data_IF_500277870950
#
_entry.id   IF_500277870950
#
_cell.length_a   1.000
_cell.length_b   1.000
_cell.length_c   1.000
_cell.angle_alpha   90.00
_cell.angle_beta   90.00
_cell.angle_gamma   90.00
#
_symmetry.space_group_name_H-M   'P 1'
#
loop_
_entity.id
_entity.type
_entity.pdbx_description
1 polymer ?
#
# COMPACT_ATOMS: atom_id res chain seq x y z
N UNK A 1 15.86 2.76 0.39
CA UNK A 1 16.82 2.13 1.19
C UNK A 1 18.15 2.51 0.23
N UNK A 2 19.39 2.85 0.64
CA UNK A 2 20.77 3.30 0.33
C UNK A 2 21.09 1.91 0.07
N UNK A 3 21.94 1.39 -0.48
CA UNK A 3 22.89 0.02 -0.84
C UNK A 3 24.21 0.36 -1.57
N UNK A 4 25.27 -0.07 -1.12
CA UNK A 4 26.51 -0.33 -1.74
C UNK A 4 26.99 -1.63 -1.91
N UNK A 5 27.64 -2.04 -2.65
CA UNK A 5 28.56 -3.10 -3.60
C UNK A 5 29.65 -3.18 -3.85
N UNK A 6 30.45 -3.95 -3.83
CA UNK A 6 31.90 -3.85 -4.66
C UNK A 6 33.40 -4.17 -3.68
N UNK A 7 32.56 -3.92 -2.53
CA UNK A 7 33.70 -3.93 -1.18
C UNK A 7 34.21 -5.00 -0.72
N UNK A 8 35.22 -5.18 -0.47
CA UNK A 8 36.25 -6.20 0.16
C UNK A 8 36.32 -7.16 -0.86
N UNK A 9 36.61 -7.23 -2.14
CA UNK A 9 36.88 -8.07 -3.40
C UNK A 9 35.37 -9.13 -3.38
N UNK A 10 34.53 -8.47 -3.60
CA UNK A 10 33.30 -8.72 -4.11
C UNK A 10 33.85 -9.15 -5.62
N UNK A 11 32.97 -9.91 -6.60
CA UNK A 11 33.44 -10.28 -8.05
C UNK A 11 32.34 -9.43 -8.41
N UNK A 12 31.84 -8.96 -9.58
CA UNK A 12 30.99 -8.36 -10.60
C UNK A 12 30.23 -9.92 -10.88
N UNK A 13 28.50 -9.54 -10.69
CA UNK A 13 27.48 -10.29 -10.88
C UNK A 13 27.19 -10.98 -9.37
N UNK A 14 28.01 -10.71 -8.35
CA UNK A 14 27.36 -10.98 -6.82
C UNK A 14 25.98 -10.40 -6.60
N UNK A 15 25.10 -10.76 -5.82
CA UNK A 15 23.96 -10.85 -5.84
C UNK A 15 23.59 -10.61 -4.35
N UNK A 16 22.57 -9.59 -4.35
CA UNK A 16 21.81 -9.19 -3.08
C UNK A 16 20.19 -8.97 -3.30
N UNK A 17 19.38 -10.08 -2.42
CA UNK A 17 17.87 -9.68 -2.72
C UNK A 17 17.77 -9.12 -1.55
N UNK A 18 16.45 -8.42 -1.91
CA UNK A 18 15.76 -6.79 -1.47
C UNK A 18 14.04 -7.46 -1.38
N UNK A 19 13.36 -7.75 0.05
CA UNK A 19 12.07 -7.96 -0.21
C UNK A 19 11.17 -7.70 0.59
N UNK A 20 9.97 -8.01 1.09
CA UNK A 20 9.05 -8.81 2.06
C UNK A 20 9.32 -10.50 2.50
N UNK A 21 8.87 -10.57 3.53
CA UNK A 21 8.11 -11.66 3.81
C UNK A 21 7.34 -11.88 5.22
N UNK A 22 6.65 -12.53 5.29
CA UNK A 22 5.78 -13.05 6.20
C UNK A 22 6.47 -14.41 6.73
N UNK A 23 6.07 -15.05 7.94
CA UNK A 23 6.44 -16.41 8.63
C UNK A 23 5.27 -16.84 8.63
N UNK A 24 5.17 -18.27 7.53
CA UNK A 24 3.95 -19.06 7.80
C UNK A 24 3.86 -19.85 8.98
N UNK A 25 2.57 -20.33 9.33
CA UNK A 25 2.13 -21.27 10.49
C UNK A 25 3.26 -21.77 11.35
N UNK A 26 4.36 -22.67 10.32
CA UNK A 26 5.38 -23.34 10.65
C UNK A 26 6.89 -22.75 10.98
N UNK A 27 6.37 -21.26 11.48
CA UNK A 27 7.74 -20.12 11.53
C UNK A 27 8.59 -20.14 9.91
N UNK A 28 8.19 -20.70 9.29
CA UNK A 28 9.01 -20.75 8.22
C UNK A 28 9.18 -19.16 7.27
N UNK A 29 10.21 -18.60 6.80
CA UNK A 29 9.92 -17.28 5.98
C UNK A 29 9.84 -17.74 5.02
N UNK A 30 8.77 -16.38 4.42
CA UNK A 30 7.96 -16.09 2.66
C UNK A 30 8.07 -15.27 2.48
N UNK A 31 9.07 -15.37 1.10
CA UNK A 31 9.17 -14.21 0.46
C UNK A 31 8.42 -13.99 -0.32
N UNK A 32 7.42 -12.34 -0.31
CA UNK A 32 6.91 -11.88 -1.23
C UNK A 32 6.98 -10.26 -1.92
N UNK A 33 7.10 -9.87 -2.55
CA UNK A 33 7.91 -8.94 -3.50
C UNK A 33 9.35 -8.69 -3.01
N UNK A 34 9.86 -9.20 -4.20
CA UNK A 34 11.11 -9.26 -3.92
C UNK A 34 11.85 -8.52 -5.55
N UNK A 35 13.12 -7.97 -5.39
CA UNK A 35 13.84 -7.44 -6.09
C UNK A 35 15.26 -7.88 -6.10
N UNK A 36 15.97 -8.32 -7.39
CA UNK A 36 16.87 -8.97 -7.13
C UNK A 36 18.31 -7.45 -7.45
N UNK A 37 19.40 -7.39 -6.66
CA UNK A 37 20.36 -6.20 -6.98
C UNK A 37 21.64 -6.95 -7.26
N UNK A 38 22.38 -6.59 -8.80
CA UNK A 38 23.52 -7.13 -8.85
C UNK A 38 24.34 -6.36 -8.61
N UNK A 39 25.40 -6.61 -7.71
CA UNK A 39 26.45 -5.93 -8.09
C UNK A 39 27.10 -5.68 -10.05
N UNK A 40 27.80 -4.35 -10.22
CA UNK A 40 28.46 -4.30 -11.22
C UNK A 40 28.66 -2.63 -11.42
N UNK A 41 30.17 -2.38 -11.88
CA UNK A 41 30.81 -0.98 -12.00
C UNK A 41 29.81 -0.50 -12.49
N UNK A 42 29.07 -0.58 -12.94
CA UNK A 42 27.47 0.63 -13.73
C UNK A 42 26.67 1.04 -13.02
N UNK A 43 26.51 -0.11 -11.96
CA UNK A 43 25.15 0.28 -10.87
C UNK A 43 25.97 0.76 -10.22
N UNK A 44 27.29 0.14 -9.49
CA UNK A 44 27.79 0.74 -8.18
C UNK A 44 29.55 1.53 -8.28
N UNK A 45 29.22 2.45 -9.11
CA UNK A 45 30.49 2.90 -9.53
C UNK A 45 31.82 3.56 -8.82
N UNK A 46 31.59 3.78 -7.69
CA UNK A 46 32.49 3.69 -6.33
C UNK A 46 31.44 2.56 -5.08
N UNK A 47 32.43 2.55 -4.04
CA UNK A 47 32.58 1.95 -2.90
C UNK A 47 32.51 2.77 -1.72
N UNK A 48 32.07 4.09 -2.34
CA UNK A 48 31.72 5.19 -0.99
C UNK A 48 30.28 5.89 -1.29
N UNK A 49 29.19 5.86 -2.43
CA UNK A 49 28.17 6.26 -2.25
C UNK A 49 26.99 5.46 -2.41
N UNK A 50 25.89 5.54 -1.64
CA UNK A 50 24.32 4.50 -1.97
C UNK A 50 23.94 5.00 -2.89
N UNK A 51 23.48 3.80 -3.34
CA UNK A 51 22.48 3.91 -4.53
C UNK A 51 21.32 3.37 -4.11
N UNK A 52 20.27 4.00 -4.14
CA UNK A 52 18.96 4.02 -3.73
C UNK A 52 18.03 2.95 -4.67
N UNK A 53 17.43 1.75 -3.70
CA UNK A 53 16.65 0.52 -3.80
C UNK A 53 15.12 0.61 -3.60
N UNK A 54 14.22 0.40 -4.02
CA UNK A 54 12.86 0.20 -3.75
C UNK A 54 12.20 -1.07 -3.99
N UNK A 55 11.63 -1.47 -3.10
CA UNK A 55 10.51 -2.85 -3.72
C UNK A 55 9.25 -2.32 -3.34
N UNK A 56 7.84 -1.83 -4.22
CA UNK A 56 7.22 -1.90 -4.74
C UNK A 56 6.22 -3.09 -4.20
N UNK A 57 4.99 -2.92 -3.83
CA UNK A 57 4.00 -3.86 -3.29
C UNK A 57 2.73 -3.05 -4.29
N UNK A 58 2.54 -3.75 -4.82
CA UNK A 58 0.29 -3.27 -5.23
C UNK A 58 -0.38 -3.75 -4.04
N UNK A 59 -1.89 -2.97 -4.28
CA UNK A 59 -2.58 -3.10 -3.49
C UNK A 59 -2.60 -4.02 -2.48
N UNK A 60 -2.54 -4.11 -1.58
CA UNK A 60 -2.63 -5.77 -0.52
C UNK A 60 -4.14 -6.64 -0.77
N UNK A 61 -4.33 -7.41 -1.28
CA UNK A 61 -5.91 -7.97 -0.95
C UNK A 61 -5.91 -8.81 0.14
N UNK A 62 -7.23 -8.62 0.58
CA UNK A 62 -7.31 -9.73 1.78
C UNK A 62 -7.63 -11.26 0.80
N UNK A 63 -7.19 -12.26 -0.19
CA UNK A 63 -6.41 -13.06 -0.34
C UNK A 63 -5.69 -13.71 -0.76
N UNK A 64 -4.15 -12.75 -0.80
CA UNK A 64 -3.14 -12.50 -0.18
C UNK A 64 -2.30 -13.16 0.86
N UNK A 65 -2.01 -14.40 0.44
CA UNK A 65 -1.33 -15.11 1.73
C UNK A 65 -0.53 -14.64 3.38
N UNK A 66 0.02 -13.32 2.79
CA UNK A 66 0.93 -12.69 3.61
C UNK A 66 -0.67 -11.44 4.10
N UNK A 67 -1.88 -11.33 3.89
CA UNK A 67 -2.43 -10.39 4.48
C UNK A 67 -3.08 -10.66 6.42
N UNK A 68 -3.35 -9.64 6.90
CA UNK A 68 -2.82 -9.63 8.11
C UNK A 68 -1.68 -10.16 8.32
N UNK A 69 -0.92 -10.67 7.97
CA UNK A 69 -0.07 -11.34 8.74
C UNK A 69 0.95 -10.12 9.21
N UNK A 70 1.75 -10.29 10.33
CA UNK A 70 3.22 -9.78 10.67
C UNK A 70 4.34 -9.62 9.39
N UNK A 71 4.52 -8.89 8.91
CA UNK A 71 5.49 -8.90 8.06
C UNK A 71 6.83 -8.48 7.84
N UNK A 72 7.88 -8.65 7.78
CA UNK A 72 9.71 -8.20 7.80
C UNK A 72 9.91 -8.17 6.19
N UNK A 73 10.94 -7.62 6.27
CA UNK A 73 11.86 -6.88 5.78
C UNK A 73 13.10 -8.39 5.53
N UNK A 74 13.23 -8.65 3.76
CA UNK A 74 14.29 -9.59 3.61
C UNK A 74 15.31 -9.25 2.92
N UNK A 75 16.58 -9.23 3.50
CA UNK A 75 18.27 -8.64 2.60
C UNK A 75 18.98 -9.59 2.66
N UNK A 76 18.90 -10.44 1.36
CA UNK A 76 19.92 -11.54 1.76
C UNK A 76 21.03 -11.41 0.55
N UNK A 77 22.11 -11.55 1.06
CA UNK A 77 23.08 -11.50 0.20
C UNK A 77 23.09 -13.07 -0.62
N UNK A 78 22.92 -13.39 -2.20
CA UNK A 78 22.19 -13.93 -3.14
C UNK A 78 23.24 -14.54 -4.31
N UNK A 79 22.91 -15.40 -4.75
CA UNK A 79 23.66 -15.52 -6.12
C UNK A 79 24.75 -16.71 -5.73
N UNK A 80 25.80 -16.40 -7.19
CA UNK A 80 26.87 -18.11 -7.10
C UNK A 80 27.73 -17.21 -5.85
N UNK A 81 27.86 -18.20 -4.88
CA UNK A 81 29.20 -17.91 -3.70
C UNK A 81 30.52 -17.88 -4.45
N UNK A 82 30.68 -18.38 -5.37
CA UNK A 82 32.27 -18.11 -6.13
C UNK A 82 32.48 -17.07 -6.53
N UNK A 83 31.59 -15.96 -6.58
CA UNK A 83 31.21 -14.29 -6.77
C UNK A 83 31.36 -13.38 -5.33
N UNK A 84 31.62 -14.10 -4.60
CA UNK A 84 31.40 -13.66 -3.17
C UNK A 84 33.08 -13.41 -2.75
N UNK A 85 33.14 -12.51 -1.77
CA UNK A 85 34.62 -12.10 -1.30
C UNK A 85 34.33 -11.43 -0.69
N UNK A 86 33.27 -9.87 -0.69
CA UNK A 86 32.94 -9.00 0.19
C UNK A 86 31.67 -8.33 1.07
N UNK A 87 31.29 -7.54 1.26
CA UNK A 87 30.28 -6.96 2.23
C UNK A 87 29.47 -6.26 1.25
N UNK A 88 28.02 -6.09 1.77
CA UNK A 88 26.52 -5.09 1.11
C UNK A 88 26.75 -4.46 2.00
N UNK A 89 26.96 -2.68 2.35
CA UNK A 89 26.51 -1.77 3.23
C UNK A 89 25.19 -1.39 2.87
N UNK A 90 24.31 -1.53 3.95
CA UNK A 90 23.05 -1.14 3.80
C UNK A 90 22.94 0.38 4.69
N UNK A 91 22.19 1.26 4.53
CA UNK A 91 21.93 2.56 5.11
C UNK A 91 20.40 3.18 4.93
N UNK A 92 19.50 3.65 6.00
CA UNK A 92 18.01 4.27 5.45
C UNK A 92 17.39 3.33 4.95
N UNK A 93 17.24 2.58 5.90
CA UNK A 93 15.76 1.48 5.66
C UNK A 93 15.00 2.61 6.11
N UNK A 94 13.73 2.50 5.01
CA UNK A 94 12.70 2.86 5.42
C UNK A 94 11.05 1.84 4.82
N UNK A 95 10.10 2.10 5.42
CA UNK A 95 9.12 1.19 4.97
C UNK A 95 7.76 2.90 5.28
N UNK A 96 7.01 2.55 4.18
CA UNK A 96 6.06 3.09 3.80
C UNK A 96 4.77 2.63 3.26
N UNK A 97 3.81 2.88 4.23
CA UNK A 97 2.22 2.34 3.34
C UNK A 97 1.29 3.27 3.14
N UNK A 98 0.93 3.19 2.01
CA UNK A 98 -0.26 4.11 1.53
C UNK A 98 -1.59 3.51 2.05
N UNK A 99 -2.72 3.80 2.51
CA UNK A 99 -4.02 3.44 2.89
C UNK A 99 -4.71 3.16 1.53
N UNK A 100 -5.40 2.17 1.31
CA UNK A 100 -6.17 2.38 -0.02
C UNK A 100 -7.05 3.75 -0.23
N UNK A 101 -6.86 4.29 -0.88
CA UNK A 101 -7.93 5.20 -1.70
C UNK A 101 -9.00 4.68 -2.02
N UNK A 102 -9.27 3.60 -1.70
CA UNK A 102 -10.68 2.78 -2.49
C UNK A 102 -11.89 3.15 -1.21
N UNK A 103 -12.65 3.90 -1.47
CA UNK A 103 -14.00 3.63 -0.21
C UNK A 103 -15.09 2.67 -1.05
N UNK A 104 -14.74 1.51 -0.05
CA UNK A 104 -15.79 0.53 -0.74
C UNK A 104 -17.43 1.22 -0.05
N UNK A 105 -18.35 1.16 -1.13
CA UNK A 105 -19.62 1.83 -0.44
C UNK A 105 -20.44 0.47 -0.71
N UNK A 106 -21.06 0.49 0.27
CA UNK A 106 -22.59 -0.59 0.60
C UNK A 106 -23.45 0.36 0.78
N UNK A 107 -24.82 -0.16 -0.52
CA UNK A 107 -26.36 0.32 0.29
C UNK A 107 -27.05 -1.08 0.67
N UNK A 108 -27.94 -0.75 1.58
CA UNK A 108 -29.42 -1.64 1.49
C UNK A 108 -30.84 -0.64 1.92
N UNK A 109 -32.00 -1.04 1.45
CA UNK A 109 -32.76 -0.57 1.63
C UNK A 109 -33.91 -0.98 2.48
N UNK A 110 -33.75 0.06 3.51
CA UNK A 110 -34.53 -0.14 4.59
C UNK A 110 -35.88 0.43 4.36
N UNK A 111 -36.39 -0.49 4.28
CA UNK A 111 -38.44 -0.01 4.10
C UNK A 111 -38.17 1.23 3.30
N UNK A 112 -38.60 2.71 2.54
CA UNK A 112 -38.85 3.15 1.59
C UNK A 112 -37.36 3.80 1.88
N UNK A 113 -36.57 4.02 2.54
CA UNK A 113 -35.15 4.65 2.15
C UNK A 113 -34.16 3.64 2.08
N UNK A 114 -33.04 4.13 1.83
CA UNK A 114 -31.88 3.85 1.17
C UNK A 114 -30.89 3.62 2.26
N UNK A 115 -30.00 3.11 3.11
CA UNK A 115 -28.73 2.86 3.93
C UNK A 115 -27.53 3.34 3.25
N UNK A 116 -26.71 4.17 2.76
CA UNK A 116 -25.71 4.13 2.61
C UNK A 116 -24.31 3.91 3.44
N UNK A 117 -23.31 3.05 3.41
CA UNK A 117 -22.50 2.36 4.34
C UNK A 117 -21.06 2.46 3.94
N UNK A 118 -20.30 2.79 4.65
CA UNK A 118 -18.72 2.87 4.44
C UNK A 118 -17.85 2.53 5.54
N UNK A 119 -16.45 2.59 4.95
CA UNK A 119 -15.76 2.42 6.50
C UNK A 119 -14.77 3.98 6.30
N UNK A 120 -14.67 4.16 7.47
CA UNK A 120 -13.69 5.69 7.70
C UNK A 120 -12.62 5.92 8.82
N UNK A 121 -11.69 6.98 7.85
CA UNK A 121 -10.22 7.21 8.48
C UNK A 121 -10.42 8.47 9.58
N UNK A 122 -9.85 8.03 10.51
CA UNK A 122 -10.12 9.38 11.78
C UNK A 122 -9.53 10.75 11.25
N UNK A 123 -8.55 10.79 10.13
CA UNK A 123 -7.73 11.89 10.04
C UNK A 123 -8.62 12.07 8.29
N UNK A 124 -10.16 12.11 8.00
CA UNK A 124 -10.63 12.51 6.91
C UNK A 124 -11.80 12.83 7.36
N UNK A 125 -12.10 13.35 6.25
CA UNK A 125 -13.87 14.00 6.07
C UNK A 125 -14.28 13.45 4.55
N UNK A 126 -15.38 13.20 5.15
CA UNK A 126 -16.43 12.20 3.71
C UNK A 126 -17.81 13.39 3.57
N UNK A 127 -17.47 13.64 2.19
CA UNK A 127 -18.82 14.19 1.17
C UNK A 127 -19.34 13.89 0.39
N UNK A 128 -21.06 13.52 1.16
CA UNK A 128 -21.94 12.76 0.19
C UNK A 128 -22.09 13.19 -0.91
N UNK A 129 -22.85 12.80 -2.21
CA UNK A 129 -22.94 14.04 -3.08
C UNK A 129 -24.21 13.21 -4.02
N UNK A 130 -25.07 13.89 -4.26
CA UNK A 130 -26.18 13.70 -5.15
C UNK A 130 -25.78 13.84 -6.62
N UNK A 131 -26.55 12.97 -7.70
CA UNK A 131 -27.13 13.48 -8.98
C UNK A 131 -27.95 12.97 -9.76
N UNK A 132 -28.58 13.41 -10.63
CA UNK A 132 -29.53 12.76 -11.55
C UNK A 132 -28.80 12.28 -12.92
N UNK A 133 -28.27 12.85 -13.53
CA UNK A 133 -28.01 12.49 -14.68
C UNK A 133 -25.84 12.72 -15.03
N UNK A 134 -25.48 11.87 -13.85
CA UNK A 134 -23.95 11.83 -13.88
C UNK A 134 -23.07 12.79 -14.13
N UNK A 135 -23.64 14.24 -14.45
CA UNK A 135 -22.25 15.09 -14.78
C UNK A 135 -22.56 15.84 -14.19
N UNK A 136 -23.77 16.63 -13.08
CA UNK A 136 -23.68 17.62 -12.33
C UNK A 136 -24.12 16.91 -10.90
N UNK A 137 -23.08 17.66 -9.83
CA UNK A 137 -22.86 17.03 -8.08
C UNK A 137 -23.14 18.09 -7.11
N UNK A 138 -24.27 17.76 -6.81
CA UNK A 138 -24.21 18.61 -5.26
C UNK A 138 -24.39 18.24 -4.24
N UNK A 139 -23.94 18.67 -2.93
CA UNK A 139 -24.30 18.37 -1.70
C UNK A 139 -25.59 17.65 -1.21
N UNK A 140 -24.99 16.29 -0.92
CA UNK A 140 -26.61 15.85 -0.29
C UNK A 140 -26.95 16.29 0.98
N UNK A 141 -25.64 16.14 2.06
CA UNK A 141 -25.61 16.51 3.57
C UNK A 141 -24.18 17.74 3.55
N UNK A 142 -24.18 17.62 4.72
CA UNK A 142 -23.08 18.27 5.43
C UNK A 142 -22.32 16.99 5.43
N UNK A 143 -20.56 17.75 5.09
CA UNK A 143 -19.22 17.08 5.43
C UNK A 143 -19.21 16.30 6.74
N UNK A 144 -19.15 14.68 7.06
CA UNK A 144 -19.11 13.88 7.90
C UNK A 144 -17.12 13.64 8.56
N UNK A 145 -16.87 13.93 9.91
CA UNK A 145 -15.51 13.62 10.34
C UNK A 145 -15.24 12.44 10.21
N UNK A 146 -14.46 11.37 9.84
CA UNK A 146 -14.40 9.94 9.84
C UNK A 146 -13.75 9.39 11.44
N UNK A 147 -14.28 8.78 12.08
CA UNK A 147 -14.20 8.46 12.93
C UNK A 147 -13.59 6.70 13.35
N UNK A 148 -12.77 6.43 11.87
CA UNK A 148 -12.06 4.86 12.16
C UNK A 148 -12.98 3.72 11.95
N UNK A 149 -14.48 3.94 12.55
CA UNK A 149 -15.47 2.69 12.24
C UNK A 149 -16.32 3.69 10.58
N UNK A 150 -17.51 2.54 10.61
CA UNK A 150 -18.48 2.62 10.28
C UNK A 150 -19.10 4.11 9.76
N UNK A 151 -19.17 4.77 8.74
CA UNK A 151 -20.61 5.82 8.86
C UNK A 151 -21.47 5.21 7.92
N UNK A 152 -22.61 5.71 8.44
CA UNK A 152 -23.90 5.09 7.21
C UNK A 152 -24.71 6.38 7.50
N UNK A 153 -25.67 6.53 6.65
CA UNK A 153 -26.34 8.05 6.25
C UNK A 153 -27.43 7.27 5.20
N UNK A 154 -28.19 7.33 6.17
CA UNK A 154 -30.27 7.23 5.54
C UNK A 154 -30.04 8.56 4.66
N UNK A 155 -30.45 7.92 3.22
CA UNK A 155 -31.39 8.45 2.08
C UNK A 155 -32.50 8.78 2.33
N UNK A 156 -33.06 9.53 2.43
CA UNK A 156 -35.04 9.58 2.25
C UNK A 156 -35.18 9.53 0.60
N UNK A 157 -36.05 8.82 0.38
CA UNK A 157 -36.69 9.00 -1.16
C UNK A 157 -37.16 9.93 -1.63
N UNK A 158 -37.72 10.73 -0.62
CA UNK A 158 -38.94 11.53 -1.04
C UNK A 158 -38.40 12.96 -1.88
N UNK A 159 -37.27 13.00 -2.57
CA UNK A 159 -36.61 13.95 -3.29
C UNK A 159 -36.66 13.48 -4.64
N UNK A 160 -36.11 12.51 -4.85
CA UNK A 160 -35.89 12.50 -6.69
C UNK A 160 -35.96 11.32 -6.54
N UNK A 161 -36.47 10.14 -7.64
CA UNK A 161 -37.23 9.18 -8.32
C UNK A 161 -35.98 8.18 -8.69
N UNK A 162 -34.52 8.95 -9.26
CA UNK A 162 -33.70 8.73 -10.22
C UNK A 162 -32.42 9.30 -9.40
N UNK A 163 -31.74 8.88 -8.73
CA UNK A 163 -30.20 9.76 -8.12
C UNK A 163 -29.43 8.64 -8.09
N UNK A 164 -27.93 9.07 -8.32
CA UNK A 164 -26.83 8.12 -7.99
C UNK A 164 -25.94 9.23 -7.03
N UNK A 165 -25.58 8.28 -6.26
CA UNK A 165 -24.50 8.80 -4.90
C UNK A 165 -23.44 8.33 -5.02
N UNK A 166 -22.39 9.14 -4.70
CA UNK A 166 -21.30 9.07 -4.93
C UNK A 166 -20.69 10.03 -3.00
N UNK A 167 -19.13 8.95 -2.69
CA UNK A 167 -18.84 9.63 -1.29
C UNK A 167 -17.51 10.40 -2.05
N UNK A 168 -17.13 11.63 -1.20
CA UNK A 168 -15.73 11.89 -1.42
C UNK A 168 -15.18 11.98 -0.11
N UNK A 169 -13.85 11.40 0.07
CA UNK A 169 -12.96 11.52 0.95
C UNK A 169 -11.89 12.63 0.87
N UNK A 170 -11.89 13.78 1.84
CA UNK A 170 -10.48 14.29 1.95
C UNK A 170 -10.22 14.46 2.92
N UNK A 171 -8.56 14.52 3.08
CA UNK A 171 -7.75 14.82 4.93
C UNK A 171 -8.41 15.74 5.40
N UNK A 172 -8.67 15.55 7.09
CA UNK A 172 -9.06 16.76 7.41
C UNK A 172 -7.90 17.75 7.47
N UNK A 173 -8.05 19.19 7.35
CA UNK A 173 -6.99 20.02 7.74
C UNK A 173 -6.11 19.65 8.84
#
# INVERSE_FOLDING_TARGET
>A
MGVVGGGGGMLEGAGLQLGFYYRNTGGDVQPFASIPVTYTKAVFPTTSHLVDFTVDLATVKSTDAWAGQHIGMMIVSAGDPSLAGGYWDLDNVRLTAEPSSEIKLTFERVGRNVELSWLSATNSSYQVKISEDLQTWTNYQDRVVGTGGAIVKTILPAERLNAFFTVIASPNP
#
